data_IF_077097161779
#
_entry.id   IF_077097161779
#
_cell.length_a   1.000
_cell.length_b   1.000
_cell.length_c   1.000
_cell.angle_alpha   90.00
_cell.angle_beta   90.00
_cell.angle_gamma   90.00
#
_symmetry.space_group_name_H-M   'P 1'
#
loop_
_entity.id
_entity.type
_entity.pdbx_description
1 polymer ?
#
# COMPACT_ATOMS: atom_id res chain seq x y z
N UNK A 1 33.04 21.12 4.83
CA UNK A 1 32.55 22.14 4.96
C UNK A 1 31.80 22.39 3.77
N UNK A 2 31.41 21.68 2.51
CA UNK A 2 30.89 21.71 1.41
C UNK A 2 29.67 20.91 0.48
N UNK A 3 29.30 20.06 1.41
CA UNK A 3 27.79 19.11 1.28
C UNK A 3 26.90 19.99 2.30
N UNK A 4 26.70 20.74 3.31
CA UNK A 4 25.63 21.29 3.90
C UNK A 4 24.90 22.69 3.17
N UNK A 5 25.79 23.47 2.17
CA UNK A 5 26.18 24.60 1.44
C UNK A 5 25.02 24.00 0.23
N UNK A 6 25.18 22.97 -0.10
CA UNK A 6 24.18 22.20 -1.42
C UNK A 6 22.88 21.90 -1.12
N UNK A 7 22.49 21.36 -0.04
CA UNK A 7 21.18 21.40 0.54
C UNK A 7 20.82 23.17 0.88
N UNK A 8 21.43 23.67 1.58
CA UNK A 8 21.11 24.79 1.36
C UNK A 8 20.13 25.56 0.40
N UNK A 9 21.09 25.19 -0.95
CA UNK A 9 20.94 26.04 -2.44
C UNK A 9 19.89 25.74 -3.11
N UNK A 10 19.38 24.08 -3.20
CA UNK A 10 18.32 23.50 -3.31
C UNK A 10 17.13 23.57 -2.89
N UNK A 11 17.38 23.96 -0.98
CA UNK A 11 16.16 24.26 -0.75
C UNK A 11 15.35 25.75 -0.90
N UNK A 12 16.06 26.61 -1.30
CA UNK A 12 15.76 28.50 -1.38
C UNK A 12 14.99 28.13 -3.01
N UNK A 13 15.14 27.50 -4.08
CA UNK A 13 14.94 27.01 -5.76
C UNK A 13 13.86 26.55 -5.52
N UNK A 14 13.17 25.80 -4.71
CA UNK A 14 11.60 25.14 -4.31
C UNK A 14 10.94 26.57 -4.07
N UNK A 15 11.32 27.71 -3.47
CA UNK A 15 10.08 28.23 -2.68
C UNK A 15 9.62 29.34 -3.95
N UNK A 16 10.13 29.19 -5.09
CA UNK A 16 9.55 30.54 -6.24
C UNK A 16 8.71 29.89 -7.31
N UNK A 17 8.10 28.40 -7.67
CA UNK A 17 7.84 27.97 -8.53
C UNK A 17 6.80 27.24 -7.76
N UNK A 18 5.30 27.90 -7.23
CA UNK A 18 3.75 27.46 -7.57
C UNK A 18 3.29 28.51 -6.90
N UNK A 19 2.40 29.32 -8.04
CA UNK A 19 1.27 29.97 -8.00
C UNK A 19 0.81 28.68 -9.33
N UNK A 20 0.29 28.19 -8.63
CA UNK A 20 -0.59 27.28 -9.67
C UNK A 20 -2.42 28.51 -9.39
N UNK A 21 -2.69 28.80 -10.27
CA UNK A 21 -3.94 30.02 -10.18
C UNK A 21 -4.63 28.96 -9.71
N UNK A 22 -5.75 29.34 -9.02
CA UNK A 22 -6.58 28.81 -8.24
C UNK A 22 -7.81 29.21 -9.50
N UNK A 23 -8.19 28.18 -9.91
CA UNK A 23 -9.42 28.32 -10.78
C UNK A 23 -10.66 28.69 -9.98
N UNK A 24 -11.57 29.73 -10.44
CA UNK A 24 -13.22 30.16 -9.65
C UNK A 24 -13.81 28.88 -9.47
N UNK A 25 -14.39 29.02 -8.23
CA UNK A 25 -15.42 28.34 -7.85
C UNK A 25 -16.54 27.70 -8.54
N UNK A 26 -16.86 28.24 -9.77
CA UNK A 26 -17.62 27.65 -10.90
C UNK A 26 -17.79 26.44 -11.48
N UNK A 27 -16.14 26.15 -11.69
CA UNK A 27 -15.56 25.14 -12.14
C UNK A 27 -15.41 23.57 -11.23
N UNK A 28 -15.83 23.82 -9.96
CA UNK A 28 -16.70 22.53 -9.00
C UNK A 28 -17.72 21.84 -9.56
N UNK A 29 -18.75 22.51 -10.16
CA UNK A 29 -19.83 22.15 -10.06
C UNK A 29 -20.39 21.66 -11.83
N UNK A 30 -19.42 21.46 -12.56
CA UNK A 30 -19.89 21.35 -14.07
C UNK A 30 -20.07 19.90 -14.27
N UNK A 31 -18.92 19.44 -13.67
CA UNK A 31 -18.20 18.13 -13.93
C UNK A 31 -18.49 17.28 -12.57
N UNK A 32 -19.02 17.74 -11.43
CA UNK A 32 -19.56 16.88 -10.28
C UNK A 32 -20.46 15.61 -10.14
N UNK A 33 -20.56 14.72 -9.81
CA UNK A 33 -21.60 14.12 -9.68
C UNK A 33 -22.67 14.60 -8.54
N UNK A 34 -24.28 14.01 -9.04
CA UNK A 34 -25.08 15.03 -8.55
C UNK A 34 -25.93 15.13 -7.07
N UNK A 35 -24.61 13.13 -6.45
CA UNK A 35 -24.77 13.43 -5.10
C UNK A 35 -24.01 13.81 -4.08
N UNK A 36 -22.67 14.46 -4.85
CA UNK A 36 -21.63 15.04 -4.12
C UNK A 36 -22.08 16.61 -4.29
N UNK A 37 -23.17 17.43 -4.88
CA UNK A 37 -23.63 18.41 -4.77
C UNK A 37 -24.59 18.63 -3.16
N UNK A 38 -25.52 17.48 -3.60
CA UNK A 38 -26.24 17.44 -2.55
C UNK A 38 -25.37 17.41 -1.12
N UNK A 39 -24.47 16.91 -1.06
CA UNK A 39 -23.57 17.24 0.12
C UNK A 39 -22.84 18.47 -0.06
N UNK A 40 -22.31 19.27 -0.60
CA UNK A 40 -22.09 20.57 -0.33
C UNK A 40 -23.05 21.07 -0.25
N UNK A 41 -24.37 21.08 -0.94
CA UNK A 41 -25.45 22.41 -0.19
C UNK A 41 -25.82 21.75 1.31
N UNK A 42 -25.82 20.60 1.44
CA UNK A 42 -26.23 20.42 3.27
C UNK A 42 -25.27 20.83 4.01
N UNK A 43 -23.80 20.34 4.13
CA UNK A 43 -23.06 21.02 4.47
C UNK A 43 -23.01 22.77 4.43
N UNK A 44 -23.14 23.51 3.67
CA UNK A 44 -22.87 24.75 3.28
C UNK A 44 -24.70 25.35 4.08
N UNK A 45 -25.11 24.99 4.55
CA UNK A 45 -26.24 25.06 5.20
C UNK A 45 -26.02 25.46 6.42
N UNK A 46 -24.96 24.81 7.23
CA UNK A 46 -24.75 24.87 8.38
C UNK A 46 -23.92 26.04 8.60
N UNK A 47 -24.20 26.73 10.02
CA UNK A 47 -24.16 27.88 10.48
C UNK A 47 -22.32 28.40 10.45
N UNK A 48 -21.66 27.01 10.30
CA UNK A 48 -20.27 26.77 10.87
C UNK A 48 -19.75 26.48 9.16
N UNK A 49 -20.11 26.57 8.21
CA UNK A 49 -19.59 26.58 6.99
C UNK A 49 -20.28 27.51 5.78
N UNK A 50 -21.36 28.15 6.00
CA UNK A 50 -21.89 28.87 5.60
C UNK A 50 -21.03 29.92 4.53
N UNK A 51 -20.34 29.94 5.56
CA UNK A 51 -18.91 31.67 4.57
C UNK A 51 -17.56 31.57 4.11
N UNK A 52 -17.90 29.91 4.31
CA UNK A 52 -16.03 29.40 3.92
C UNK A 52 -16.26 29.92 2.46
N UNK A 53 -14.90 30.50 1.67
CA UNK A 53 -14.32 30.89 0.38
C UNK A 53 -13.87 29.45 0.03
N UNK A 54 -13.36 29.37 -1.44
CA UNK A 54 -13.18 27.79 -1.79
C UNK A 54 -11.43 27.69 -1.13
N UNK A 55 -10.77 28.84 -0.84
CA UNK A 55 -9.62 28.69 -0.08
C UNK A 55 -9.53 27.94 1.12
N UNK A 56 -10.77 28.74 2.03
CA UNK A 56 -10.87 27.72 3.57
C UNK A 56 -11.51 26.67 3.22
N UNK A 57 -12.54 26.18 1.91
CA UNK A 57 -12.46 24.39 1.90
C UNK A 57 -11.49 23.81 1.78
N UNK A 58 -10.75 24.45 1.02
CA UNK A 58 -9.59 23.27 0.61
C UNK A 58 -8.51 23.10 1.85
N UNK A 59 -8.30 24.47 2.98
CA UNK A 59 -7.65 24.38 3.74
C UNK A 59 -7.87 23.54 5.07
N UNK A 60 -9.70 23.52 5.15
CA UNK A 60 -10.03 22.85 6.45
C UNK A 60 -10.73 21.52 6.51
N UNK A 61 -9.52 21.06 7.52
CA UNK A 61 -9.29 19.26 7.97
C UNK A 61 -11.38 19.46 8.27
N UNK A 62 -11.86 20.06 9.11
CA UNK A 62 -13.34 19.68 9.40
C UNK A 62 -13.96 20.01 8.33
N UNK A 63 -13.88 20.75 7.47
CA UNK A 63 -14.69 20.48 6.27
C UNK A 63 -14.25 19.31 5.20
N UNK A 64 -13.23 18.75 5.12
CA UNK A 64 -12.97 17.66 4.41
C UNK A 64 -13.94 16.41 5.32
N UNK A 65 -13.41 16.04 6.44
CA UNK A 65 -13.86 15.23 7.55
C UNK A 65 -15.89 15.19 7.03
N UNK A 66 -16.07 16.60 7.48
CA UNK A 66 -17.76 16.31 7.25
C UNK A 66 -18.16 16.17 5.75
N UNK A 67 -17.71 16.47 4.77
CA UNK A 67 -17.68 16.58 3.23
C UNK A 67 -17.27 14.75 3.14
N UNK A 68 -16.10 13.89 3.48
CA UNK A 68 -16.30 12.18 3.43
C UNK A 68 -17.08 12.05 4.45
N UNK A 69 -17.83 12.01 5.13
CA UNK A 69 -18.86 11.72 6.02
C UNK A 69 -20.22 11.52 4.87
N UNK A 70 -20.28 12.62 4.20
CA UNK A 70 -21.57 12.69 3.92
C UNK A 70 -21.14 12.05 2.71
N UNK A 71 -20.38 11.84 1.41
CA UNK A 71 -19.88 11.13 0.04
C UNK A 71 -20.27 9.78 1.10
N UNK A 72 -19.64 9.21 1.87
CA UNK A 72 -19.69 8.17 2.25
C UNK A 72 -21.32 7.44 2.61
N UNK A 73 -21.65 7.90 2.25
CA UNK A 73 -23.16 8.00 2.76
C UNK A 73 -24.10 7.77 2.00
N UNK A 74 -23.93 8.36 1.23
CA UNK A 74 -24.84 9.41 0.31
C UNK A 74 -24.41 8.78 -1.66
N UNK A 75 -23.06 8.50 -1.82
CA UNK A 75 -22.60 8.50 -3.08
C UNK A 75 -21.62 7.26 -3.01
N UNK A 76 -21.87 6.45 -4.13
CA UNK A 76 -21.12 5.41 -4.83
C UNK A 76 -19.37 5.91 -4.74
N UNK A 77 -18.82 4.92 -4.54
CA UNK A 77 -17.20 4.96 -4.22
C UNK A 77 -16.45 5.32 -5.80
N UNK A 78 -17.47 5.58 -6.77
CA UNK A 78 -16.78 5.70 -8.15
C UNK A 78 -16.97 7.25 -8.03
N UNK A 79 -18.42 7.33 -7.63
CA UNK A 79 -18.60 8.77 -7.84
C UNK A 79 -17.92 9.85 -6.56
N UNK A 80 -17.67 9.48 -5.53
CA UNK A 80 -16.66 9.60 -4.31
C UNK A 80 -15.16 10.24 -5.14
N UNK A 81 -14.62 9.13 -5.72
CA UNK A 81 -13.36 9.32 -6.05
C UNK A 81 -13.83 10.31 -7.34
N UNK A 82 -14.27 10.82 -8.31
CA UNK A 82 -14.70 11.28 -9.78
C UNK A 82 -14.74 13.23 -8.62
N UNK A 83 -15.43 12.92 -7.82
CA UNK A 83 -15.72 14.17 -6.75
C UNK A 83 -14.58 14.16 -6.32
N UNK A 84 -13.40 13.78 -5.51
CA UNK A 84 -11.84 13.68 -4.60
C UNK A 84 -11.11 14.32 -5.97
N UNK A 85 -11.23 14.03 -7.12
CA UNK A 85 -10.26 14.50 -8.75
C UNK A 85 -10.59 15.58 -8.72
N UNK A 86 -12.21 16.17 -9.35
CA UNK A 86 -12.73 17.39 -9.44
C UNK A 86 -12.11 18.10 -8.14
N UNK A 87 -12.20 17.97 -6.65
CA UNK A 87 -12.35 19.04 -5.93
C UNK A 87 -10.96 18.99 -5.77
N UNK A 88 -9.74 18.23 -5.87
CA UNK A 88 -7.90 18.40 -6.24
C UNK A 88 -7.92 19.06 -7.07
N UNK A 89 -8.20 18.98 -7.93
CA UNK A 89 -8.07 19.52 -9.47
C UNK A 89 -8.44 21.00 -8.83
N UNK A 90 -9.59 21.64 -8.53
CA UNK A 90 -9.82 22.66 -8.23
C UNK A 90 -9.17 23.66 -6.98
N UNK A 91 -8.51 22.61 -5.71
CA UNK A 91 -7.43 22.75 -5.05
C UNK A 91 -6.28 22.94 -5.06
N UNK A 92 -5.99 22.71 -6.51
CA UNK A 92 -4.56 22.98 -7.35
C UNK A 92 -4.07 21.47 -6.21
N UNK A 93 -4.25 20.58 -6.07
CA UNK A 93 -3.46 19.91 -5.23
C UNK A 93 -3.12 18.51 -6.30
N UNK A 94 -1.43 18.75 -6.37
CA UNK A 94 -1.17 17.32 -7.16
C UNK A 94 -1.20 16.39 -6.86
N UNK A 95 -1.52 15.32 -7.76
CA UNK A 95 -1.45 13.92 -6.90
C UNK A 95 -0.18 13.20 -6.34
N UNK A 96 -0.28 12.64 -5.07
CA UNK A 96 1.37 12.28 -5.06
C UNK A 96 1.36 10.52 -5.21
N UNK A 97 3.09 10.60 -5.82
CA UNK A 97 3.49 9.95 -6.42
C UNK A 97 4.37 9.07 -5.88
N UNK A 98 4.03 7.63 -4.52
CA UNK A 98 4.47 7.14 -4.47
C UNK A 98 5.24 5.61 -4.96
N UNK A 99 5.38 5.60 -6.34
CA UNK A 99 5.19 4.13 -7.31
C UNK A 99 6.98 3.60 -6.95
N UNK A 100 7.76 4.93 -7.17
CA UNK A 100 9.38 4.38 -6.98
C UNK A 100 9.85 4.08 -5.44
N UNK A 101 8.81 4.41 -4.49
CA UNK A 101 9.00 4.18 -3.26
C UNK A 101 8.74 3.07 -2.52
N UNK A 102 7.36 2.30 -3.07
CA UNK A 102 6.89 1.03 -3.28
C UNK A 102 7.65 0.02 -4.28
N UNK A 103 8.01 0.34 -5.56
CA UNK A 103 9.19 -0.34 -6.32
C UNK A 103 10.68 -0.88 -5.00
N UNK A 104 11.05 0.39 -5.12
CA UNK A 104 12.19 0.12 -4.31
C UNK A 104 12.43 -0.65 -3.19
N UNK A 105 11.34 -0.55 -2.24
CA UNK A 105 11.11 -1.25 -0.89
C UNK A 105 10.57 -2.69 -1.18
N UNK A 106 10.24 -3.11 -2.26
CA UNK A 106 9.93 -4.46 -2.61
C UNK A 106 11.12 -5.00 -3.63
N UNK A 107 11.39 -4.31 -3.87
CA UNK A 107 12.52 -5.02 -4.79
C UNK A 107 14.04 -5.20 -3.58
N UNK A 108 14.02 -4.23 -2.68
CA UNK A 108 15.31 -4.99 -1.73
C UNK A 108 14.96 -5.61 -0.96
N UNK A 109 13.34 -5.45 -0.46
CA UNK A 109 13.01 -7.11 0.52
C UNK A 109 13.18 -8.30 -0.33
N UNK A 110 12.78 -8.22 -1.61
CA UNK A 110 12.88 -9.27 -2.36
C UNK A 110 14.68 -10.03 -2.88
N UNK A 111 15.10 -9.01 -3.05
CA UNK A 111 16.67 -9.19 -2.97
C UNK A 111 17.12 -9.68 -1.42
N UNK A 112 16.86 -9.53 -0.58
CA UNK A 112 17.45 -9.56 0.95
C UNK A 112 16.77 -11.29 1.13
N UNK A 113 15.94 -11.24 0.46
CA UNK A 113 15.09 -12.86 0.49
C UNK A 113 16.07 -13.76 0.25
N UNK A 114 16.40 -13.62 -1.17
CA UNK A 114 17.25 -14.51 -1.99
C UNK A 114 18.47 -14.38 -1.43
N UNK A 115 19.33 -13.58 -0.92
CA UNK A 115 20.55 -13.78 -0.50
C UNK A 115 20.36 -14.73 0.96
N UNK A 116 19.35 -14.57 1.49
CA UNK A 116 19.30 -14.68 2.77
C UNK A 116 19.16 -16.59 2.36
N UNK A 117 18.44 -17.14 1.87
CA UNK A 117 18.40 -18.22 0.98
C UNK A 117 19.04 -18.37 0.60
N UNK A 118 19.89 -18.21 -0.76
CA UNK A 118 21.39 -18.43 -0.68
C UNK A 118 22.37 -18.88 -0.36
N UNK A 119 22.36 -18.08 0.84
CA UNK A 119 23.20 -18.09 2.17
C UNK A 119 23.23 -19.42 2.74
N UNK A 120 21.51 -19.97 3.13
CA UNK A 120 20.80 -20.97 3.72
C UNK A 120 21.36 -22.41 3.09
N UNK A 121 21.72 -22.12 1.47
CA UNK A 121 21.79 -23.72 1.00
C UNK A 121 23.17 -23.75 0.92
N UNK A 122 24.05 -22.12 0.72
CA UNK A 122 25.14 -22.41 0.17
C UNK A 122 26.23 -22.89 2.14
N UNK A 123 25.63 -22.86 3.07
CA UNK A 123 26.31 -22.82 4.37
C UNK A 123 25.44 -24.73 4.32
N UNK A 124 24.20 -24.73 4.17
CA UNK A 124 24.11 -26.28 3.79
C UNK A 124 25.15 -27.53 2.72
N UNK A 125 25.72 -27.09 1.92
CA UNK A 125 26.11 -27.32 1.15
C UNK A 125 27.72 -27.51 1.51
N UNK A 126 28.35 -26.27 2.19
CA UNK A 126 29.54 -26.30 2.40
C UNK A 126 29.74 -26.78 3.76
N UNK A 127 28.79 -27.61 4.48
CA UNK A 127 28.96 -28.69 5.86
C UNK A 127 28.30 -30.01 5.33
N UNK A 128 27.86 -30.16 4.12
CA UNK A 128 27.40 -31.15 3.92
C UNK A 128 26.08 -31.89 4.53
N UNK A 129 25.87 -31.16 4.83
CA UNK A 129 24.43 -31.60 5.63
C UNK A 129 23.19 -32.06 5.00
N UNK A 130 22.60 -33.44 5.33
CA UNK A 130 21.80 -33.95 4.61
C UNK A 130 20.01 -33.05 4.34
N UNK A 131 19.66 -32.98 2.89
CA UNK A 131 17.99 -32.15 3.02
C UNK A 131 16.93 -32.42 3.98
N UNK A 132 16.75 -31.34 4.58
CA UNK A 132 15.85 -31.55 5.70
C UNK A 132 14.47 -31.06 5.04
N UNK A 133 13.24 -31.59 5.94
CA UNK A 133 11.80 -30.91 5.74
C UNK A 133 11.98 -29.53 5.26
N UNK A 134 12.59 -28.92 6.80
CA UNK A 134 12.77 -27.32 6.44
C UNK A 134 13.37 -26.53 5.39
N UNK A 135 14.45 -27.07 5.32
CA UNK A 135 14.31 -26.79 3.61
C UNK A 135 13.17 -26.50 2.47
N UNK A 136 13.22 -28.02 2.27
CA UNK A 136 11.94 -27.90 1.15
C UNK A 136 11.13 -27.33 1.71
N UNK A 137 10.63 -26.32 2.77
CA UNK A 137 9.38 -25.52 2.95
C UNK A 137 10.41 -24.51 2.82
N UNK A 138 11.25 -24.08 3.22
CA UNK A 138 11.69 -22.76 2.91
C UNK A 138 11.75 -22.58 1.44
N UNK A 139 12.49 -23.81 0.68
CA UNK A 139 12.53 -23.53 -0.98
C UNK A 139 10.82 -23.46 -1.44
N UNK A 140 9.79 -23.83 -0.74
CA UNK A 140 9.06 -23.67 -1.58
C UNK A 140 8.41 -22.15 -1.16
N UNK A 141 8.90 -21.70 0.08
CA UNK A 141 8.15 -20.70 0.27
C UNK A 141 9.13 -19.04 -0.10
N UNK A 142 10.25 -19.36 -1.17
CA UNK A 142 10.67 -18.90 -2.20
C UNK A 142 9.91 -18.79 -3.52
N UNK A 143 9.37 -20.16 -3.58
CA UNK A 143 8.94 -20.56 -4.91
C UNK A 143 7.64 -19.71 -5.04
N UNK A 144 6.78 -19.68 -3.99
CA UNK A 144 6.00 -18.60 -3.65
C UNK A 144 5.90 -17.28 -4.04
N UNK A 145 6.81 -16.59 -2.94
CA UNK A 145 7.52 -15.40 -2.92
C UNK A 145 7.90 -14.86 -4.51
N UNK A 146 8.23 -15.63 -5.60
CA UNK A 146 8.27 -15.35 -7.10
C UNK A 146 7.31 -15.22 -7.42
N UNK A 147 5.87 -15.60 -7.55
CA UNK A 147 4.58 -14.67 -8.48
C UNK A 147 4.20 -13.82 -7.25
N UNK A 148 4.34 -13.66 -6.03
CA UNK A 148 4.03 -12.43 -4.99
C UNK A 148 4.83 -11.16 -5.76
N UNK A 149 6.29 -11.27 -5.84
CA UNK A 149 7.04 -10.31 -6.37
C UNK A 149 6.62 -9.71 -8.00
N UNK A 150 6.51 -10.45 -9.02
CA UNK A 150 5.99 -10.33 -9.95
C UNK A 150 4.82 -9.80 -9.80
N UNK A 151 3.29 -10.29 -9.43
CA UNK A 151 2.09 -9.88 -9.09
C UNK A 151 2.30 -7.98 -8.65
N UNK A 152 3.06 -7.90 -7.96
CA UNK A 152 3.09 -6.43 -6.97
C UNK A 152 4.03 -5.49 -8.00
N UNK A 153 5.45 -5.73 -8.93
CA UNK A 153 5.65 -5.30 -9.87
C UNK A 153 4.04 -4.43 -10.94
N UNK A 154 3.69 -5.92 -11.23
CA UNK A 154 2.18 -5.41 -12.30
C UNK A 154 1.51 -4.31 -11.39
N UNK A 155 1.16 -4.88 -10.68
CA UNK A 155 0.20 -3.48 -9.53
C UNK A 155 0.90 -2.17 -9.67
N UNK A 156 2.24 -2.15 -9.12
CA UNK A 156 2.72 -0.76 -8.90
C UNK A 156 3.18 -0.13 -10.68
N UNK A 157 2.47 -0.85 -11.45
CA UNK A 157 2.91 -0.85 -12.92
C UNK A 157 1.56 0.11 -13.75
N UNK A 158 0.22 -0.57 -12.67
CA UNK A 158 -1.10 -0.23 -12.90
C UNK A 158 -1.50 1.22 -12.55
N UNK A 159 -0.66 1.54 -11.28
CA UNK A 159 -0.66 2.66 -10.38
C UNK A 159 -0.73 2.28 -9.13
N UNK A 160 -0.38 1.45 -8.73
CA UNK A 160 -0.63 1.23 -6.87
C UNK A 160 1.28 2.36 -6.07
N UNK A 161 0.59 3.04 -5.74
CA UNK A 161 1.65 4.08 -5.04
C UNK A 161 1.35 5.43 -5.90
N UNK A 162 0.57 5.75 -6.51
CA UNK A 162 -0.55 6.96 -7.33
C UNK A 162 -1.69 6.78 -6.28
N UNK A 163 -2.19 8.61 -5.99
CA UNK A 163 -3.41 8.35 -5.36
C UNK A 163 -4.35 8.03 -6.14
N UNK A 164 -5.49 7.25 -5.70
CA UNK A 164 -6.60 6.45 -6.08
C UNK A 164 -7.70 7.16 -7.16
N UNK A 165 -7.93 8.57 -7.06
CA UNK A 165 -8.67 9.66 -7.97
C UNK A 165 -8.10 9.47 -9.12
N UNK A 166 -6.71 9.33 -9.21
CA UNK A 166 -6.17 10.02 -10.50
C UNK A 166 -6.06 8.70 -11.15
N UNK A 167 -6.14 7.46 -11.06
CA UNK A 167 -6.17 5.82 -11.46
C UNK A 167 -7.53 6.20 -12.18
N UNK A 168 -7.54 5.64 -13.76
CA UNK A 168 -8.64 5.06 -14.26
C UNK A 168 -9.68 4.16 -13.42
N UNK A 169 -10.75 3.70 -13.40
CA UNK A 169 -11.62 2.92 -12.95
C UNK A 169 -11.36 1.50 -12.81
N UNK A 170 -11.23 1.23 -14.28
CA UNK A 170 -10.62 -0.36 -14.97
C UNK A 170 -9.40 -1.05 -14.37
N UNK A 171 -8.23 0.07 -14.31
CA UNK A 171 -7.07 -0.11 -13.79
C UNK A 171 -7.41 -0.32 -12.09
N UNK A 172 -8.21 0.64 -11.35
CA UNK A 172 -8.43 0.24 -9.90
C UNK A 172 -8.93 -0.86 -10.00
N UNK A 173 -10.36 -1.44 -10.14
CA UNK A 173 -10.57 -2.71 -10.06
C UNK A 173 -9.48 -3.65 -10.42
N UNK A 174 -8.86 -3.63 -11.24
CA UNK A 174 -7.84 -4.74 -11.95
C UNK A 174 -6.66 -4.89 -10.65
N UNK A 175 -6.61 -3.71 -10.27
CA UNK A 175 -5.77 -3.41 -8.79
C UNK A 175 -5.98 -4.65 -7.42
N UNK A 176 -7.40 -3.85 -7.47
CA UNK A 176 -8.46 -4.94 -6.58
C UNK A 176 -7.87 -5.87 -6.75
N UNK A 177 -8.47 -6.55 -7.47
CA UNK A 177 -8.45 -8.22 -8.24
C UNK A 177 -7.05 -8.47 -7.79
N UNK A 178 -6.14 -8.12 -8.21
CA UNK A 178 -4.79 -8.60 -8.03
C UNK A 178 -4.08 -8.58 -6.31
N UNK A 179 -5.07 -7.80 -5.49
CA UNK A 179 -4.61 -7.41 -4.43
C UNK A 179 -5.20 -8.98 -3.51
N UNK A 180 -6.45 -9.35 -4.05
CA UNK A 180 -6.87 -10.61 -3.62
C UNK A 180 -6.03 -11.87 -3.53
N UNK A 181 -5.21 -11.73 -4.98
CA UNK A 181 -4.50 -12.56 -5.53
C UNK A 181 -3.51 -12.41 -4.61
N UNK A 182 -2.72 -11.42 -4.02
CA UNK A 182 -1.42 -11.34 -3.53
C UNK A 182 -1.42 -11.48 -2.21
N UNK A 183 -2.67 -10.68 -1.66
CA UNK A 183 -2.81 -11.52 -0.43
C UNK A 183 -2.81 -13.16 0.19
N UNK A 184 -3.65 -14.18 -0.72
CA UNK A 184 -3.32 -15.43 -0.93
C UNK A 184 -2.16 -16.06 -0.65
N UNK A 185 -0.94 -15.59 -1.77
CA UNK A 185 0.38 -15.47 -1.48
C UNK A 185 1.00 -15.42 -0.79
N UNK A 186 0.98 -14.10 0.11
CA UNK A 186 1.47 -13.65 1.01
C UNK A 186 0.73 -14.69 2.06
N UNK A 187 -0.84 -15.36 2.64
CA UNK A 187 -1.03 -15.87 3.80
C UNK A 187 0.28 -17.15 3.44
N UNK A 188 -0.04 -17.94 2.30
CA UNK A 188 0.59 -19.34 1.69
C UNK A 188 2.01 -19.31 2.31
N UNK A 189 2.79 -18.03 1.68
CA UNK A 189 4.04 -17.64 2.15
C UNK A 189 4.70 -17.85 3.47
N UNK A 190 3.84 -16.96 4.27
CA UNK A 190 4.09 -16.98 5.37
C UNK A 190 3.22 -17.90 6.75
N UNK A 191 2.61 -19.14 6.29
CA UNK A 191 2.48 -20.25 6.30
C UNK A 191 3.92 -21.24 6.41
N UNK A 192 4.02 -20.83 5.17
CA UNK A 192 5.10 -22.47 4.65
C UNK A 192 6.51 -21.45 5.44
N UNK A 193 6.73 -20.57 5.55
CA UNK A 193 7.61 -20.00 6.73
C UNK A 193 7.56 -20.50 7.73
N UNK A 194 6.71 -20.28 9.00
CA UNK A 194 6.24 -20.73 9.89
C UNK A 194 6.55 -22.26 10.22
N UNK A 195 5.78 -22.92 9.30
CA UNK A 195 6.11 -24.43 9.37
C UNK A 195 7.79 -24.43 9.24
N UNK A 196 8.62 -24.22 8.10
CA UNK A 196 9.53 -24.25 7.81
C UNK A 196 10.44 -23.92 9.79
N UNK A 197 10.55 -23.20 10.19
CA UNK A 197 10.88 -22.75 11.42
C UNK A 197 10.64 -24.07 12.70
N UNK A 198 9.20 -24.69 12.50
CA UNK A 198 8.76 -24.97 13.08
C UNK A 198 9.06 -26.58 13.03
N UNK A 199 9.68 -27.31 11.88
CA UNK A 199 10.32 -28.29 11.51
C UNK A 199 11.63 -27.93 11.96
N UNK A 200 12.35 -27.02 11.73
CA UNK A 200 13.69 -27.15 12.29
C UNK A 200 13.81 -27.29 14.00
N UNK A 201 12.65 -26.59 14.61
CA UNK A 201 12.72 -26.72 15.92
C UNK A 201 12.45 -28.17 16.38
N UNK A 202 11.69 -29.39 15.54
CA UNK A 202 11.96 -30.72 16.05
C UNK A 202 12.85 -31.18 15.79
N UNK A 203 13.58 -30.55 15.06
CA UNK A 203 15.36 -31.06 14.27
C UNK A 203 16.22 -31.46 15.76
N UNK A 204 16.16 -29.83 15.95
CA UNK A 204 17.30 -29.66 17.00
C UNK A 204 16.81 -30.14 18.71
N UNK A 205 15.79 -30.00 19.26
CA UNK A 205 15.31 -29.73 20.47
C UNK A 205 14.59 -31.31 20.54
N UNK A 206 15.41 -32.32 21.41
CA UNK A 206 14.91 -34.03 21.56
C UNK A 206 13.63 -34.22 22.47
N UNK A 207 13.27 -32.61 23.38
CA UNK A 207 12.64 -32.95 24.35
C UNK A 207 11.13 -32.91 24.03
N UNK A 208 10.36 -34.05 24.59
CA UNK A 208 9.26 -34.83 24.50
C UNK A 208 7.70 -33.97 24.14
N UNK A 209 8.21 -32.87 25.53
CA UNK A 209 7.03 -32.41 25.49
C UNK A 209 7.03 -30.63 24.58
N UNK A 210 8.19 -30.19 24.64
CA UNK A 210 8.33 -29.35 23.24
C UNK A 210 8.20 -29.62 21.54
N UNK A 211 8.06 -30.86 21.77
CA UNK A 211 7.88 -31.85 20.52
C UNK A 211 6.51 -31.94 20.09
N UNK A 212 5.58 -31.93 21.40
CA UNK A 212 4.03 -32.21 21.38
C UNK A 212 3.38 -30.81 20.99
N UNK A 213 4.45 -29.66 21.66
CA UNK A 213 3.73 -28.37 21.51
C UNK A 213 4.34 -28.00 20.07
N UNK A 214 5.00 -28.08 19.88
CA UNK A 214 5.31 -27.71 18.25
C UNK A 214 4.69 -28.21 17.32
N UNK A 215 4.11 -29.40 17.20
CA UNK A 215 3.38 -30.02 16.33
C UNK A 215 1.75 -29.72 16.47
N UNK A 216 1.56 -29.58 17.56
CA UNK A 216 0.61 -28.39 17.94
C UNK A 216 0.14 -27.20 17.44
N UNK A 217 1.43 -26.53 17.95
CA UNK A 217 1.08 -25.18 16.92
C UNK A 217 1.31 -25.19 15.31
N UNK A 218 2.05 -26.42 14.93
CA UNK A 218 2.10 -26.64 13.62
C UNK A 218 0.84 -27.02 12.61
N UNK A 219 -0.23 -27.53 13.74
CA UNK A 219 -1.45 -28.09 13.19
C UNK A 219 -2.61 -26.59 13.16
N UNK A 220 -2.43 -26.09 14.22
CA UNK A 220 -2.86 -24.93 14.15
C UNK A 220 -2.32 -23.77 13.08
N UNK A 221 -1.16 -23.34 12.81
CA UNK A 221 -0.12 -22.60 11.43
C UNK A 221 -1.33 -22.79 9.99
N UNK A 222 -1.57 -24.51 10.19
CA UNK A 222 -2.37 -24.48 8.87
C UNK A 222 -4.07 -25.06 8.54
N UNK A 223 -4.09 -24.47 9.69
CA UNK A 223 -5.63 -24.82 10.11
C UNK A 223 -6.27 -23.19 9.76
N UNK A 224 -5.54 -22.35 10.36
CA UNK A 224 -6.00 -20.67 10.74
C UNK A 224 -4.98 -19.73 9.78
N UNK A 225 -4.15 -20.32 8.84
CA UNK A 225 -3.50 -19.66 8.30
C UNK A 225 -3.77 -18.98 6.99
#
# INVERSE_FOLDING_TARGET
MTLSRRFLILGTLCLLYNTAAAQSPDSILTDAPKCAVDCLTELLSQKEYVEMGQEAMCSSKPFAKAMGVCLMTKCSMIQTMDFIKASSAACGIPPINNTTVYRLSCTIAFALAIVFFALRIGTKFRLGLTWGMDDALTTLSVAVMIPYYVVLQIMISLGLGLDMWFINDAQMILIFKLFIVIEVLYLTALVLVKAAILCFFLQIFPDNKFRIMVKCTMAFNILIG
#
